data_IF_725280416249
#
_entry.id   IF_725280416249
#
_cell.length_a   1.000
_cell.length_b   1.000
_cell.length_c   1.000
_cell.angle_alpha   90.00
_cell.angle_beta   90.00
_cell.angle_gamma   90.00
#
_symmetry.space_group_name_H-M   'P 1'
#
loop_
_entity.id
_entity.type
_entity.pdbx_description
1 polymer ?
#
# COMPACT_ATOMS: atom_id res chain seq x y z
N UNK A 1 -29.61 -54.55 -25.49
CA UNK A 1 -30.23 -53.57 -25.74
C UNK A 1 -29.82 -51.89 -25.75
N UNK A 2 -29.43 -52.06 -26.30
CA UNK A 2 -29.83 -51.21 -27.58
C UNK A 2 -30.60 -49.49 -27.35
N UNK A 3 -29.96 -48.91 -27.02
CA UNK A 3 -29.48 -47.45 -28.44
C UNK A 3 -29.18 -46.00 -27.99
N UNK A 4 -27.70 -46.30 -27.89
CA UNK A 4 -26.77 -44.39 -28.73
C UNK A 4 -27.69 -44.51 -29.89
N UNK A 5 -27.97 -42.92 -29.53
CA UNK A 5 -28.77 -42.21 -30.73
C UNK A 5 -27.96 -40.80 -30.32
N UNK A 6 -26.79 -40.48 -31.50
CA UNK A 6 -26.00 -39.16 -31.63
C UNK A 6 -27.37 -38.01 -31.96
N UNK A 7 -27.22 -37.25 -31.55
CA UNK A 7 -27.18 -35.64 -31.56
C UNK A 7 -26.21 -35.11 -31.81
N UNK A 8 -25.49 -34.67 -33.16
CA UNK A 8 -25.16 -33.56 -33.60
C UNK A 8 -25.95 -31.96 -34.15
N UNK A 9 -25.94 -31.31 -32.86
CA UNK A 9 -26.46 -29.71 -33.15
C UNK A 9 -25.22 -29.61 -33.59
N UNK A 10 -25.71 -28.78 -35.07
CA UNK A 10 -24.62 -28.14 -35.71
C UNK A 10 -24.95 -26.69 -35.63
N UNK A 11 -23.74 -26.55 -35.32
CA UNK A 11 -22.93 -24.72 -35.02
C UNK A 11 -23.38 -23.64 -35.49
N UNK A 12 -23.80 -24.09 -37.14
CA UNK A 12 -24.47 -23.37 -37.90
C UNK A 12 -25.46 -22.59 -37.81
N UNK A 13 -26.54 -23.03 -36.74
CA UNK A 13 -27.88 -22.53 -36.48
C UNK A 13 -27.82 -21.49 -34.99
N UNK A 14 -26.88 -21.57 -34.55
CA UNK A 14 -26.88 -20.47 -33.22
C UNK A 14 -26.51 -19.19 -33.49
N UNK A 15 -25.72 -19.28 -34.97
CA UNK A 15 -25.33 -17.83 -35.54
C UNK A 15 -26.31 -16.94 -35.63
N UNK A 16 -27.86 -17.29 -36.16
CA UNK A 16 -28.62 -16.12 -37.15
C UNK A 16 -29.62 -16.30 -35.84
N UNK A 17 -28.97 -16.74 -35.00
CA UNK A 17 -30.68 -16.10 -33.54
C UNK A 17 -29.97 -14.67 -33.05
N UNK A 18 -28.60 -14.98 -32.61
CA UNK A 18 -28.00 -13.61 -32.47
C UNK A 18 -27.89 -12.36 -33.18
N UNK A 19 -28.18 -12.08 -34.71
CA UNK A 19 -28.65 -11.26 -35.47
C UNK A 19 -29.29 -10.53 -35.76
N UNK A 20 -30.92 -11.37 -35.27
CA UNK A 20 -32.03 -10.72 -34.75
C UNK A 20 -32.14 -9.91 -33.42
N UNK A 21 -31.28 -9.87 -32.70
CA UNK A 21 -31.57 -9.19 -30.97
C UNK A 21 -30.90 -7.42 -31.25
N UNK A 22 -30.15 -7.48 -32.25
CA UNK A 22 -29.64 -6.33 -32.36
C UNK A 22 -30.00 -5.29 -33.45
N UNK A 23 -31.23 -5.52 -34.40
CA UNK A 23 -32.00 -4.82 -34.83
C UNK A 23 -33.09 -3.53 -34.44
N UNK A 24 -33.13 -3.71 -33.38
CA UNK A 24 -34.90 -3.13 -33.01
C UNK A 24 -34.85 -1.70 -31.89
N UNK A 25 -33.28 -0.76 -32.10
CA UNK A 25 -33.74 0.15 -31.08
C UNK A 25 -32.95 1.36 -31.40
N UNK A 26 -33.69 1.78 -32.71
CA UNK A 26 -33.58 3.33 -33.02
C UNK A 26 -35.26 3.44 -32.40
N UNK A 27 -35.05 4.40 -31.26
CA UNK A 27 -36.13 5.43 -30.50
C UNK A 27 -35.82 6.62 -30.59
N UNK A 28 -36.48 7.44 -30.89
CA UNK A 28 -36.39 9.17 -31.14
C UNK A 28 -36.78 9.41 -29.76
N UNK A 29 -35.39 10.15 -29.23
CA UNK A 29 -35.52 10.85 -28.13
C UNK A 29 -35.31 12.59 -28.67
N UNK A 30 -36.28 12.91 -29.17
CA UNK A 30 -36.47 14.52 -28.69
C UNK A 30 -37.76 14.57 -27.47
N UNK A 31 -36.97 15.18 -26.65
CA UNK A 31 -37.34 16.19 -25.80
C UNK A 31 -36.38 16.83 -24.69
N UNK A 32 -36.29 17.85 -24.42
CA UNK A 32 -36.36 18.63 -23.97
C UNK A 32 -35.67 18.61 -22.86
N UNK A 33 -34.66 18.96 -21.86
CA UNK A 33 -34.58 19.28 -21.05
C UNK A 33 -33.09 21.02 -20.90
N UNK A 34 -33.78 21.84 -20.50
CA UNK A 34 -32.87 23.03 -20.82
C UNK A 34 -31.36 23.04 -19.81
N UNK A 35 -30.82 23.20 -20.44
CA UNK A 35 -29.12 22.80 -19.71
C UNK A 35 -28.71 24.17 -19.76
N UNK A 36 -28.36 25.16 -18.58
CA UNK A 36 -28.00 25.96 -18.69
C UNK A 36 -26.57 25.80 -18.60
N UNK A 37 -26.04 27.35 -19.91
CA UNK A 37 -24.77 27.24 -20.72
C UNK A 37 -23.41 27.87 -19.85
N UNK A 38 -23.09 27.16 -18.80
CA UNK A 38 -21.96 28.27 -18.64
C UNK A 38 -20.77 26.80 -18.01
N UNK A 39 -20.79 25.66 -18.54
CA UNK A 39 -19.55 24.68 -18.04
C UNK A 39 -19.08 23.93 -19.50
N UNK A 40 -19.11 25.03 -20.46
CA UNK A 40 -18.62 24.03 -21.95
C UNK A 40 -17.39 24.33 -22.05
N UNK A 41 -17.18 25.69 -21.58
CA UNK A 41 -15.96 26.51 -21.77
C UNK A 41 -14.69 25.62 -21.02
N UNK A 42 -15.11 24.98 -19.96
CA UNK A 42 -13.84 24.52 -19.27
C UNK A 42 -13.69 22.42 -19.77
N UNK A 43 -14.54 22.08 -20.44
CA UNK A 43 -14.44 20.86 -20.85
C UNK A 43 -13.75 21.12 -21.96
N UNK A 44 -13.70 22.01 -23.10
CA UNK A 44 -13.17 22.68 -24.51
C UNK A 44 -11.71 22.84 -24.09
N UNK A 45 -11.26 23.61 -22.65
CA UNK A 45 -10.03 23.98 -22.59
C UNK A 45 -9.04 23.00 -21.92
N UNK A 46 -9.94 22.22 -21.07
CA UNK A 46 -9.08 20.69 -20.81
C UNK A 46 -8.77 19.95 -21.78
N UNK A 47 -10.06 19.79 -23.05
CA UNK A 47 -9.22 18.37 -24.34
C UNK A 47 -8.36 19.56 -24.34
N UNK A 48 -8.35 20.42 -25.24
CA UNK A 48 -6.92 21.02 -25.80
C UNK A 48 -5.96 21.22 -24.82
N UNK A 49 -5.53 21.52 -23.66
CA UNK A 49 -4.79 21.06 -22.49
C UNK A 49 -3.78 19.55 -22.99
N UNK A 50 -5.32 18.61 -23.04
CA UNK A 50 -4.63 17.45 -23.02
C UNK A 50 -3.73 16.96 -24.32
N UNK A 51 -4.90 17.87 -25.22
CA UNK A 51 -4.40 17.11 -26.58
C UNK A 51 -2.83 17.68 -26.92
N UNK A 52 -2.57 19.29 -26.51
CA UNK A 52 -1.31 19.68 -26.86
C UNK A 52 0.02 18.80 -25.74
N UNK A 53 -0.71 18.44 -24.38
CA UNK A 53 0.25 17.44 -23.69
C UNK A 53 0.70 15.87 -24.68
N UNK A 54 -0.33 15.76 -25.29
CA UNK A 54 -0.17 14.41 -26.40
C UNK A 54 0.65 14.84 -27.10
N UNK A 55 0.58 15.80 -28.14
CA UNK A 55 1.69 16.56 -28.83
C UNK A 55 3.17 16.75 -28.34
N UNK A 56 3.10 16.47 -27.32
CA UNK A 56 4.14 17.04 -26.76
C UNK A 56 5.00 15.72 -26.56
N UNK A 57 4.30 14.64 -25.47
CA UNK A 57 4.93 13.16 -25.46
C UNK A 57 5.74 12.51 -26.47
N UNK A 58 4.81 12.78 -27.59
CA UNK A 58 5.17 12.02 -28.97
C UNK A 58 5.95 12.48 -29.71
N UNK A 59 6.44 13.92 -28.95
CA UNK A 59 7.69 14.71 -29.97
C UNK A 59 8.84 13.82 -28.96
N UNK A 60 8.51 13.91 -27.40
CA UNK A 60 9.56 13.67 -26.59
C UNK A 60 10.35 12.21 -27.00
N UNK A 61 9.11 11.22 -27.00
CA UNK A 61 9.37 10.03 -27.36
C UNK A 61 10.15 9.53 -29.18
N UNK A 62 9.98 10.19 -30.02
CA UNK A 62 10.52 10.53 -31.09
C UNK A 62 11.89 10.73 -31.08
N UNK A 63 12.42 12.17 -29.88
CA UNK A 63 13.86 12.35 -29.82
C UNK A 63 14.58 11.30 -28.92
N UNK A 64 13.60 10.78 -28.18
CA UNK A 64 14.06 9.56 -27.25
C UNK A 64 15.00 8.61 -27.59
N UNK A 65 14.06 8.01 -28.84
CA UNK A 65 13.99 7.00 -29.72
C UNK A 65 14.97 7.53 -30.74
N UNK A 66 15.22 8.59 -30.94
CA UNK A 66 16.20 8.71 -32.00
C UNK A 66 17.72 8.69 -31.30
N UNK A 67 17.64 9.42 -29.77
CA UNK A 67 18.77 8.99 -29.28
C UNK A 67 19.52 8.26 -28.69
N UNK A 68 18.58 7.18 -28.29
CA UNK A 68 18.57 5.30 -28.26
C UNK A 68 19.56 5.11 -29.12
N UNK A 69 19.35 5.27 -30.52
CA UNK A 69 19.60 4.41 -31.56
C UNK A 69 21.54 4.40 -31.86
N UNK A 70 22.06 6.02 -31.34
CA UNK A 70 23.18 5.55 -31.43
C UNK A 70 24.28 5.39 -30.64
N UNK A 71 23.66 5.65 -29.39
CA UNK A 71 24.58 5.13 -28.39
C UNK A 71 24.30 3.47 -28.04
N UNK A 72 23.65 3.07 -28.73
CA UNK A 72 23.54 1.45 -28.54
C UNK A 72 24.20 0.51 -29.45
N UNK A 73 24.19 1.53 -30.74
CA UNK A 73 25.17 0.77 -31.91
C UNK A 73 26.56 0.88 -31.54
N UNK A 74 27.19 1.65 -31.72
CA UNK A 74 28.02 1.95 -30.76
C UNK A 74 28.72 1.25 -29.88
N UNK A 75 28.01 1.10 -28.81
CA UNK A 75 28.64 0.23 -28.01
C UNK A 75 29.06 -1.39 -27.99
N UNK A 76 27.77 -1.31 -29.04
CA UNK A 76 27.50 -3.19 -29.51
C UNK A 76 28.89 -3.42 -30.39
N UNK A 77 29.24 -2.45 -31.33
CA UNK A 77 30.14 -2.58 -32.31
C UNK A 77 31.47 -2.81 -31.77
N UNK A 78 31.78 -1.47 -30.61
CA UNK A 78 32.96 -1.67 -29.95
C UNK A 78 33.33 -2.94 -29.04
N UNK A 79 32.14 -3.39 -28.64
CA UNK A 79 31.97 -4.98 -27.86
C UNK A 79 32.60 -6.08 -28.68
N UNK A 80 31.66 -6.14 -29.97
CA UNK A 80 32.01 -7.34 -30.87
C UNK A 80 33.51 -7.05 -31.34
N UNK A 81 34.10 -6.01 -31.99
CA UNK A 81 35.12 -5.78 -32.34
C UNK A 81 36.23 -6.46 -31.35
N UNK A 82 36.32 -5.95 -29.62
CA UNK A 82 37.26 -6.39 -28.98
C UNK A 82 36.99 -7.79 -29.07
N UNK A 83 35.59 -8.77 -29.12
CA UNK A 83 35.53 -10.12 -28.61
C UNK A 83 36.31 -10.67 -30.39
N UNK A 84 36.19 -10.22 -31.16
CA UNK A 84 36.95 -10.39 -32.92
C UNK A 84 38.15 -10.15 -32.93
N UNK A 85 38.85 -9.21 -32.32
CA UNK A 85 40.05 -8.88 -32.20
C UNK A 85 41.30 -9.90 -31.08
N UNK A 86 40.95 -10.55 -30.65
CA UNK A 86 41.51 -11.68 -30.04
C UNK A 86 42.18 -11.45 -28.91
N UNK A 87 42.28 -10.32 -28.42
CA UNK A 87 42.87 -9.63 -27.10
C UNK A 87 42.63 -10.46 -26.15
N UNK A 88 43.45 -10.86 -25.28
CA UNK A 88 43.39 -11.31 -24.07
C UNK A 88 42.40 -11.07 -22.98
N UNK A 89 41.35 -11.82 -22.93
CA UNK A 89 39.96 -10.89 -22.14
C UNK A 89 40.20 -10.57 -20.76
N UNK A 90 40.57 -9.55 -20.78
CA UNK A 90 40.49 -9.25 -19.29
C UNK A 90 39.39 -8.93 -18.54
N UNK A 91 39.21 -9.86 -17.50
CA UNK A 91 37.93 -9.91 -16.94
C UNK A 91 37.43 -8.83 -16.45
N UNK A 92 38.59 -8.12 -16.04
CA UNK A 92 38.30 -6.69 -15.42
C UNK A 92 37.62 -5.87 -16.63
N UNK A 93 37.88 -5.52 -17.69
CA UNK A 93 37.18 -4.82 -18.42
C UNK A 93 36.19 -5.00 -18.86
N UNK A 94 35.68 -6.53 -18.55
CA UNK A 94 34.52 -7.35 -19.08
C UNK A 94 33.22 -6.76 -17.54
N UNK A 95 33.82 -6.74 -16.97
CA UNK A 95 32.97 -6.01 -15.92
C UNK A 95 32.77 -4.99 -15.55
N UNK A 96 33.97 -3.95 -15.66
CA UNK A 96 33.16 -2.52 -16.30
C UNK A 96 32.37 -2.14 -17.59
N UNK A 97 32.83 -2.99 -18.79
CA UNK A 97 31.87 -2.57 -19.53
C UNK A 97 30.22 -2.83 -19.05
N UNK A 98 30.36 -4.32 -18.29
CA UNK A 98 28.65 -4.91 -17.93
C UNK A 98 28.29 -3.61 -17.04
N UNK A 99 28.88 -3.06 -15.96
CA UNK A 99 28.81 -2.26 -14.78
C UNK A 99 28.16 -0.23 -15.53
N UNK A 100 28.70 -0.56 -16.24
CA UNK A 100 28.48 0.71 -17.52
C UNK A 100 27.25 0.37 -18.15
N UNK A 101 26.76 -0.48 -18.67
CA UNK A 101 25.38 -0.88 -19.29
C UNK A 101 24.86 -0.64 -18.27
N UNK A 102 24.73 -1.03 -16.71
CA UNK A 102 24.26 -1.36 -15.91
C UNK A 102 23.56 -0.20 -15.39
N UNK A 103 24.78 0.43 -15.34
CA UNK A 103 24.47 2.02 -14.88
C UNK A 103 23.82 2.95 -15.73
N UNK A 104 23.94 2.41 -16.74
CA UNK A 104 23.46 3.44 -18.10
C UNK A 104 22.13 3.33 -17.73
N UNK A 105 21.48 2.12 -17.67
CA UNK A 105 20.42 1.30 -17.88
C UNK A 105 19.38 2.01 -16.12
N UNK A 106 20.42 2.20 -15.46
CA UNK A 106 19.29 2.66 -13.87
C UNK A 106 19.86 4.09 -14.26
N UNK A 107 20.43 4.72 -14.40
CA UNK A 107 20.04 6.11 -14.91
C UNK A 107 18.36 6.21 -16.06
N UNK A 108 18.28 5.40 -17.15
CA UNK A 108 17.08 5.65 -17.63
C UNK A 108 15.76 5.30 -17.04
N UNK A 109 16.19 4.72 -16.04
CA UNK A 109 15.21 3.62 -14.97
C UNK A 109 14.93 5.25 -14.39
N UNK A 110 16.12 5.61 -13.87
CA UNK A 110 15.50 6.75 -12.73
C UNK A 110 15.24 8.06 -13.94
N UNK A 111 15.60 8.31 -15.04
CA UNK A 111 14.82 9.13 -15.03
C UNK A 111 13.41 9.35 -15.53
N UNK A 112 13.04 8.26 -15.92
CA UNK A 112 11.82 7.57 -16.12
C UNK A 112 10.93 7.83 -14.78
N UNK A 113 11.39 7.60 -13.92
CA UNK A 113 10.64 7.33 -12.66
C UNK A 113 10.70 8.77 -11.85
N UNK A 114 11.42 9.40 -12.01
CA UNK A 114 11.17 11.09 -12.05
C UNK A 114 10.36 11.65 -12.65
N UNK A 115 10.30 11.37 -14.24
CA UNK A 115 9.65 11.84 -14.95
C UNK A 115 7.85 11.69 -14.49
N UNK A 116 7.38 10.34 -13.74
CA UNK A 116 6.62 10.06 -13.89
C UNK A 116 6.20 10.79 -12.54
N UNK A 117 6.71 10.29 -11.40
CA UNK A 117 6.50 11.41 -10.01
C UNK A 117 6.69 13.00 -10.41
N UNK A 118 6.98 13.90 -11.39
CA UNK A 118 7.23 14.89 -11.47
C UNK A 118 5.64 14.84 -12.39
N UNK A 119 5.03 14.39 -13.40
CA UNK A 119 4.20 14.09 -13.61
C UNK A 119 3.13 14.08 -12.90
N UNK A 120 2.76 12.58 -11.91
CA UNK A 120 2.27 12.61 -10.79
C UNK A 120 1.71 13.82 -9.83
N UNK A 121 2.96 14.11 -9.97
CA UNK A 121 2.66 15.47 -8.88
C UNK A 121 2.16 16.80 -9.41
N UNK A 122 2.40 16.90 -10.77
CA UNK A 122 1.61 17.92 -11.25
C UNK A 122 0.50 18.04 -11.69
N UNK A 123 -0.43 16.78 -12.15
CA UNK A 123 -1.27 16.01 -12.36
C UNK A 123 -2.05 16.58 -10.62
N UNK A 124 -1.60 16.35 -9.71
CA UNK A 124 -2.10 16.26 -8.69
C UNK A 124 -2.20 17.70 -7.78
N UNK A 125 -1.37 18.60 -8.32
CA UNK A 125 -1.35 20.27 -7.79
C UNK A 125 -2.25 20.87 -9.06
N UNK A 126 -2.78 20.26 -9.88
CA UNK A 126 -3.67 20.82 -10.85
C UNK A 126 -5.17 20.64 -10.47
N UNK A 127 -4.96 19.37 -9.99
CA UNK A 127 -6.50 18.71 -9.45
C UNK A 127 -6.89 19.87 -7.83
N UNK A 128 -5.57 20.14 -7.10
CA UNK A 128 -5.92 20.67 -5.90
C UNK A 128 -6.15 22.20 -6.86
N UNK A 129 -5.41 22.42 -7.30
CA UNK A 129 -6.21 23.96 -7.56
C UNK A 129 -7.25 24.36 -8.49
N UNK A 130 -7.46 23.02 -8.95
CA UNK A 130 -9.03 23.04 -9.22
C UNK A 130 -9.98 23.19 -8.65
N UNK A 131 -9.86 22.10 -7.20
CA UNK A 131 -10.58 21.77 -6.25
C UNK A 131 -11.34 23.27 -5.56
N UNK A 132 -9.63 24.07 -4.84
CA UNK A 132 -9.72 25.21 -4.57
C UNK A 132 -10.63 25.92 -5.16
N UNK A 133 -10.58 26.45 -6.70
CA UNK A 133 -10.71 27.56 -7.40
C UNK A 133 -12.54 27.07 -7.60
N UNK A 134 -13.07 25.79 -7.51
CA UNK A 134 -14.66 25.35 -7.37
C UNK A 134 -15.14 25.67 -6.01
N UNK A 135 -14.37 25.76 -5.11
CA UNK A 135 -14.66 25.51 -3.74
C UNK A 135 -15.20 24.57 -2.74
N UNK A 136 -14.67 23.22 -3.40
CA UNK A 136 -14.79 21.91 -3.45
C UNK A 136 -13.30 21.42 -2.85
N UNK A 137 -13.46 20.15 -1.44
CA UNK A 137 -12.25 19.47 -1.47
C UNK A 137 -11.73 18.68 -2.26
N UNK A 138 -10.32 18.71 -2.47
CA UNK A 138 -9.75 18.05 -3.30
C UNK A 138 -10.40 16.50 -3.44
N UNK A 139 -10.37 15.71 -4.52
CA UNK A 139 -11.20 14.58 -4.50
C UNK A 139 -9.66 13.42 -3.46
N UNK A 140 -8.65 13.59 -3.92
CA UNK A 140 -7.83 12.87 -3.10
C UNK A 140 -6.65 13.99 -1.94
N UNK A 141 -6.83 13.13 -1.14
CA UNK A 141 -5.66 14.39 0.45
C UNK A 141 -4.45 12.82 0.29
N UNK A 142 -3.32 13.64 0.03
CA UNK A 142 -2.52 12.70 0.72
C UNK A 142 -2.34 12.58 2.35
N UNK A 143 -1.87 12.19 3.31
CA UNK A 143 -2.19 12.34 4.68
C UNK A 143 -0.82 13.15 4.88
N UNK A 144 0.51 13.24 3.81
CA UNK A 144 1.86 13.92 4.23
C UNK A 144 1.67 15.47 3.65
N UNK A 145 0.67 15.90 2.96
CA UNK A 145 0.05 17.34 2.30
C UNK A 145 -0.29 18.00 3.38
N UNK A 146 -1.05 17.25 4.22
CA UNK A 146 -1.99 18.30 5.40
C UNK A 146 -0.93 19.14 6.03
N UNK A 147 -1.34 20.21 6.09
CA UNK A 147 -0.98 21.86 6.75
C UNK A 147 0.04 20.70 7.91
N UNK A 148 1.40 21.63 8.12
CA UNK A 148 1.77 21.10 9.61
C UNK A 148 1.49 21.34 10.83
N UNK A 149 -0.03 21.94 10.93
CA UNK A 149 -0.96 21.85 12.25
C UNK A 149 -1.97 20.81 12.28
N UNK A 150 -2.58 20.61 11.34
CA UNK A 150 -3.15 18.93 10.92
C UNK A 150 -2.71 17.66 10.33
N UNK A 151 -1.44 17.65 10.21
CA UNK A 151 -0.53 16.65 9.85
C UNK A 151 -0.78 15.44 10.97
N UNK A 152 -1.15 14.38 11.08
CA UNK A 152 -1.24 13.61 11.60
C UNK A 152 0.34 12.76 12.14
N UNK A 153 -0.06 11.61 12.93
CA UNK A 153 1.60 11.23 12.89
C UNK A 153 2.00 10.27 11.99
N UNK A 154 0.61 9.71 11.34
CA UNK A 154 0.90 8.85 9.73
C UNK A 154 1.57 9.94 8.96
N UNK A 155 1.11 10.70 8.93
CA UNK A 155 1.55 11.80 7.65
C UNK A 155 2.88 12.44 7.83
N UNK A 156 3.06 12.80 9.12
CA UNK A 156 4.54 12.96 9.75
C UNK A 156 5.22 11.57 9.14
N UNK A 157 4.97 10.39 9.66
CA UNK A 157 6.05 9.29 9.24
C UNK A 157 5.78 8.88 7.62
N UNK A 158 4.84 9.26 6.58
CA UNK A 158 4.63 8.91 5.39
C UNK A 158 6.02 10.31 5.10
N UNK A 159 5.66 11.56 5.43
CA UNK A 159 6.82 12.57 4.90
C UNK A 159 8.23 12.27 4.82
N UNK A 160 8.53 11.64 6.08
CA UNK A 160 9.86 11.22 6.30
C UNK A 160 10.64 10.16 5.68
N UNK A 161 9.52 9.05 5.38
CA UNK A 161 9.60 7.99 4.62
C UNK A 161 9.73 8.48 2.56
N UNK A 162 8.83 9.27 2.42
CA UNK A 162 9.00 9.60 1.01
C UNK A 162 10.03 10.41 0.74
N UNK A 163 10.06 11.62 1.62
CA UNK A 163 11.62 12.25 1.37
C UNK A 163 12.89 11.44 2.01
N UNK A 164 13.44 10.51 2.67
CA UNK A 164 13.70 9.86 2.67
C UNK A 164 13.96 8.62 1.14
N UNK A 165 13.03 8.29 0.83
CA UNK A 165 12.89 7.62 -0.28
C UNK A 165 13.41 8.44 -1.65
N UNK A 166 13.09 9.86 -1.99
CA UNK A 166 13.47 10.84 -2.88
C UNK A 166 14.39 10.77 -2.60
N UNK A 167 15.37 11.26 -1.45
CA UNK A 167 17.14 11.50 -1.83
C UNK A 167 17.13 10.10 -1.64
N UNK A 168 17.10 8.75 -1.28
CA UNK A 168 17.93 7.79 -1.74
C UNK A 168 18.04 7.58 -3.52
N UNK A 169 17.02 7.65 -4.40
CA UNK A 169 16.37 7.66 -5.66
C UNK A 169 17.63 8.58 -6.33
N UNK A 170 17.53 9.92 -5.72
CA UNK A 170 18.08 10.88 -6.40
C UNK A 170 20.00 10.65 -5.87
N UNK A 171 20.05 10.26 -4.54
CA UNK A 171 21.44 9.54 -4.60
C UNK A 171 21.74 8.27 -5.25
N UNK A 172 21.23 7.09 -5.57
CA UNK A 172 21.65 6.26 -6.74
C UNK A 172 21.41 6.69 -7.59
N UNK A 173 20.89 7.72 -8.67
CA UNK A 173 20.93 8.42 -9.69
C UNK A 173 22.07 9.20 -10.22
N UNK A 174 22.85 9.71 -9.04
CA UNK A 174 23.69 10.77 -8.81
C UNK A 174 25.07 9.36 -9.05
N UNK A 175 25.03 8.30 -8.22
CA UNK A 175 26.08 7.11 -8.19
C UNK A 175 25.95 6.39 -9.72
N UNK A 176 24.88 6.41 -9.99
CA UNK A 176 24.85 5.70 -11.59
C UNK A 176 25.34 6.35 -12.68
N UNK A 177 25.22 7.72 -12.44
CA UNK A 177 25.62 8.99 -13.11
C UNK A 177 27.66 9.20 -13.26
N UNK A 178 27.74 8.73 -12.01
CA UNK A 178 29.05 8.71 -11.82
C UNK A 178 29.53 7.32 -12.55
N UNK A 179 29.11 6.15 -12.10
CA UNK A 179 29.63 4.52 -13.19
C UNK A 179 29.85 5.16 -14.05
N UNK A 180 28.61 5.77 -14.86
CA UNK A 180 28.75 5.67 -15.85
C UNK A 180 29.87 6.63 -16.95
N UNK A 181 30.23 7.65 -16.30
CA UNK A 181 31.29 8.63 -16.02
C UNK A 181 32.49 8.53 -15.94
N UNK A 182 32.62 7.44 -15.03
CA UNK A 182 33.95 6.80 -14.66
C UNK A 182 34.00 5.38 -15.36
N UNK A 183 33.76 5.21 -16.53
CA UNK A 183 33.97 4.21 -17.38
C UNK A 183 33.47 2.43 -16.97
N UNK A 184 32.73 2.50 -15.85
CA UNK A 184 32.10 1.77 -15.19
C UNK A 184 33.23 1.24 -13.99
N UNK A 185 33.90 1.69 -13.44
CA UNK A 185 34.49 1.93 -12.27
C UNK A 185 33.49 1.94 -11.50
N UNK A 186 33.58 1.00 -10.55
CA UNK A 186 32.91 0.67 -9.38
C UNK A 186 32.78 1.60 -8.20
N UNK A 187 31.89 2.52 -8.18
CA UNK A 187 31.89 3.32 -6.38
C UNK A 187 30.94 3.03 -5.88
N UNK A 188 31.43 2.77 -4.50
CA UNK A 188 30.24 2.06 -3.00
C UNK A 188 29.42 3.36 -2.95
N UNK A 189 28.54 3.58 -1.95
CA UNK A 189 28.09 4.45 -1.51
C UNK A 189 28.82 5.14 -0.46
N UNK A 190 29.40 4.83 0.22
CA UNK A 190 30.04 4.90 1.34
C UNK A 190 31.66 5.86 1.07
N UNK A 191 32.04 5.79 -0.29
CA UNK A 191 33.14 5.90 -0.94
C UNK A 191 33.08 7.35 -1.31
N UNK A 192 31.70 8.15 -1.25
CA UNK A 192 30.71 9.23 -1.59
C UNK A 192 31.12 10.07 -0.51
N UNK A 193 32.19 11.05 -0.26
CA UNK A 193 32.40 11.82 0.96
C UNK A 193 31.52 13.06 1.40
N UNK A 194 31.28 13.81 0.54
CA UNK A 194 30.21 15.09 0.55
C UNK A 194 29.01 15.03 -0.07
N UNK A 195 28.85 13.98 -1.13
CA UNK A 195 27.19 13.72 -2.11
C UNK A 195 26.66 12.34 -1.10
N UNK A 196 27.08 12.01 -0.35
CA UNK A 196 26.56 10.65 -0.29
C UNK A 196 25.18 10.16 -0.01
N UNK A 197 23.93 10.97 0.53
CA UNK A 197 22.99 11.07 0.72
C UNK A 197 22.39 10.20 2.10
N UNK A 198 21.38 9.82 1.86
CA UNK A 198 21.14 8.74 3.44
C UNK A 198 21.57 6.82 3.09
N UNK A 199 21.80 6.46 1.86
CA UNK A 199 22.61 5.27 1.39
C UNK A 199 23.73 5.34 2.39
N UNK A 200 24.91 6.44 1.90
CA UNK A 200 26.54 5.98 1.93
C UNK A 200 26.44 6.50 3.74
N UNK A 201 25.23 7.14 3.99
CA UNK A 201 25.05 7.38 5.69
C UNK A 201 24.76 5.86 6.15
N UNK A 202 23.96 5.06 5.77
CA UNK A 202 23.86 3.96 6.23
C UNK A 202 24.41 2.73 6.38
N UNK A 203 25.51 2.79 5.09
CA UNK A 203 27.05 1.94 4.41
C UNK A 203 27.57 2.60 6.00
N UNK A 204 28.15 3.95 5.41
CA UNK A 204 29.02 4.32 6.57
C UNK A 204 28.71 3.79 8.34
N UNK A 205 27.02 3.70 8.77
CA UNK A 205 27.31 3.19 10.41
C UNK A 205 27.68 1.76 9.61
N UNK A 206 26.58 0.90 8.95
CA UNK A 206 27.23 -0.72 9.35
C UNK A 206 28.94 -0.73 8.99
N UNK A 207 29.57 -0.08 8.21
CA UNK A 207 30.79 -1.34 7.88
C UNK A 207 31.16 -0.12 9.06
N UNK A 208 31.42 0.65 9.58
CA UNK A 208 31.59 0.98 11.45
C UNK A 208 31.38 0.76 12.36
N UNK A 209 29.90 0.09 12.03
CA UNK A 209 29.69 -1.06 13.32
C UNK A 209 30.22 -2.63 12.87
N UNK A 210 30.58 -2.93 11.95
CA UNK A 210 31.69 -3.98 11.50
C UNK A 210 32.72 -3.69 11.88
N UNK A 211 33.42 -2.79 11.26
CA UNK A 211 34.82 -2.59 11.90
C UNK A 211 35.08 -2.02 13.24
N UNK A 212 34.19 -2.18 14.22
CA UNK A 212 34.29 -2.19 15.47
C UNK A 212 34.28 -3.49 15.92
N UNK A 213 32.94 -4.52 15.35
CA UNK A 213 33.99 -5.90 15.61
C UNK A 213 34.78 -6.31 15.34
N UNK A 214 35.46 -6.01 14.18
CA UNK A 214 36.69 -6.78 13.97
C UNK A 214 37.63 -6.18 14.78
N UNK A 215 38.00 -4.72 14.92
CA UNK A 215 38.65 -4.22 15.62
C UNK A 215 38.57 -5.03 17.12
N UNK A 216 37.35 -4.92 17.73
CA UNK A 216 37.40 -5.40 19.22
C UNK A 216 38.12 -7.21 19.52
N UNK A 217 37.45 -7.77 18.03
CA UNK A 217 38.06 -8.89 18.18
C UNK A 217 39.46 -9.32 17.48
N UNK A 218 39.93 -8.74 16.77
CA UNK A 218 41.76 -8.19 16.73
C UNK A 218 42.20 -7.82 18.19
N UNK A 219 41.86 -6.65 18.49
CA UNK A 219 42.54 -6.33 19.89
C UNK A 219 41.95 -7.33 21.03
N UNK A 220 41.30 -8.30 21.09
CA UNK A 220 40.95 -9.73 22.18
C UNK A 220 42.34 -10.89 21.64
N UNK A 221 42.95 -10.66 22.99
CA UNK A 221 44.19 -11.71 22.52
C UNK A 221 43.21 -12.79 23.26
N UNK A 222 43.28 -14.21 22.36
CA UNK A 222 43.07 -15.26 22.81
C UNK A 222 41.91 -15.82 23.15
N UNK A 223 41.38 -16.76 24.05
CA UNK A 223 40.61 -17.41 24.50
C UNK A 223 39.11 -16.55 25.17
N UNK A 224 39.53 -14.93 25.69
CA UNK A 224 38.60 -14.74 26.92
C UNK A 224 37.62 -14.27 26.49
N UNK A 225 35.93 -13.98 27.11
CA UNK A 225 35.22 -13.99 26.50
C UNK A 225 34.96 -12.55 26.05
N UNK A 226 33.78 -11.94 25.41
CA UNK A 226 33.71 -10.71 24.73
C UNK A 226 33.60 -9.51 25.94
N UNK A 227 32.81 -10.25 26.83
CA UNK A 227 32.48 -9.68 28.23
C UNK A 227 33.64 -9.21 29.39
N UNK A 228 34.75 -10.12 29.08
CA UNK A 228 35.86 -10.31 30.25
C UNK A 228 36.98 -8.91 29.59
N UNK A 229 36.90 -8.50 28.88
CA UNK A 229 37.44 -7.60 27.97
C UNK A 229 37.20 -5.99 28.78
N UNK A 230 38.69 -5.23 29.17
CA UNK A 230 38.51 -3.75 29.56
C UNK A 230 37.11 -3.02 28.82
N UNK A 231 36.68 -2.27 29.60
CA UNK A 231 35.71 -1.67 28.94
C UNK A 231 35.79 -0.66 27.74
N UNK A 232 37.24 -0.23 27.88
CA UNK A 232 38.10 0.46 26.75
C UNK A 232 38.28 -0.01 25.60
N UNK A 233 38.39 -1.30 25.30
CA UNK A 233 38.62 -2.02 24.40
C UNK A 233 37.06 -2.98 23.73
N UNK A 234 36.31 -3.12 24.86
CA UNK A 234 35.50 -4.01 24.30
C UNK A 234 34.27 -3.06 23.06
N UNK A 235 34.08 -4.35 22.93
CA UNK A 235 33.53 -3.86 21.34
C UNK A 235 31.67 -3.70 21.66
N UNK A 236 30.60 -3.50 20.70
CA UNK A 236 29.33 -3.48 20.90
C UNK A 236 29.02 -4.97 21.14
N UNK A 237 29.87 -6.21 20.44
CA UNK A 237 29.13 -7.39 21.04
C UNK A 237 29.51 -7.97 22.42
N UNK A 238 30.70 -7.35 23.30
CA UNK A 238 30.99 -7.73 24.53
C UNK A 238 29.93 -6.67 25.58
N UNK A 239 29.69 -5.50 24.84
CA UNK A 239 29.04 -4.08 25.59
C UNK A 239 27.47 -5.23 25.89
N UNK A 240 27.04 -5.71 24.77
CA UNK A 240 25.80 -6.62 24.89
C UNK A 240 25.76 -7.79 25.36
N UNK A 241 26.89 -8.57 25.63
CA UNK A 241 27.00 -9.39 26.30
C UNK A 241 27.10 -9.28 27.82
N UNK A 242 28.52 -8.29 28.37
CA UNK A 242 28.03 -7.57 29.40
C UNK A 242 26.69 -6.70 30.04
N UNK A 243 25.88 -6.27 29.10
CA UNK A 243 24.35 -5.80 29.52
C UNK A 243 23.72 -6.83 29.94
N UNK A 244 23.60 -8.21 28.62
CA UNK A 244 22.70 -9.43 29.35
C UNK A 244 23.07 -10.22 30.52
N UNK A 245 24.55 -10.00 30.57
CA UNK A 245 25.15 -11.02 31.53
C UNK A 245 24.77 -9.94 33.18
N UNK A 246 24.58 -8.23 33.11
CA UNK A 246 24.64 -7.76 34.43
C UNK A 246 23.14 -7.58 34.68
N UNK A 247 22.37 -7.96 33.44
CA UNK A 247 20.74 -8.16 33.38
C UNK A 247 20.24 -9.44 34.31
N UNK A 248 21.25 -10.89 33.99
CA UNK A 248 20.75 -12.18 34.40
C UNK A 248 21.87 -11.68 35.65
N UNK A 249 22.66 -11.22 36.27
CA UNK A 249 22.88 -11.32 37.40
C UNK A 249 22.24 -10.36 38.44
N UNK A 250 21.25 -9.32 38.00
CA UNK A 250 20.37 -8.49 38.75
C UNK A 250 19.54 -8.90 39.00
N UNK A 251 18.89 -10.31 37.99
CA UNK A 251 17.95 -11.48 38.31
C UNK A 251 18.06 -12.62 39.42
N UNK A 252 19.93 -12.86 39.44
CA UNK A 252 20.21 -14.03 40.28
C UNK A 252 20.21 -13.53 41.65
N UNK A 253 20.54 -12.62 41.71
CA UNK A 253 20.68 -11.45 42.79
C UNK A 253 19.36 -11.69 43.66
N UNK A 254 18.43 -11.16 42.89
CA UNK A 254 17.54 -10.89 43.54
C UNK A 254 16.71 -12.14 44.06
N UNK A 255 17.30 -13.09 43.19
CA UNK A 255 16.64 -14.36 43.55
C UNK A 255 17.36 -15.23 44.55
N UNK A 256 18.76 -14.68 44.92
CA UNK A 256 19.53 -14.84 46.00
C UNK A 256 18.89 -14.53 47.46
N UNK A 257 18.46 -13.25 47.60
CA UNK A 257 17.53 -12.19 48.10
C UNK A 257 16.75 -13.14 48.32
N UNK A 258 15.34 -13.68 47.60
CA UNK A 258 14.48 -14.42 47.88
C UNK A 258 14.86 -15.73 48.83
N UNK A 259 15.87 -16.25 48.11
CA UNK A 259 16.48 -17.75 49.06
C UNK A 259 16.55 -17.36 50.42
N UNK A 260 17.09 -16.38 50.97
CA UNK A 260 17.45 -15.93 52.00
C UNK A 260 16.36 -15.31 52.81
N UNK A 261 15.48 -14.42 52.31
CA UNK A 261 14.29 -13.97 53.03
C UNK A 261 13.27 -15.22 53.40
N UNK A 262 12.89 -16.06 52.42
CA UNK A 262 12.94 -17.31 52.54
C UNK A 262 13.19 -17.96 53.93
N UNK A 263 14.31 -18.73 54.22
CA UNK A 263 15.27 -18.90 55.07
C UNK A 263 15.20 -18.71 56.55
N UNK A 264 14.83 -17.29 56.66
CA UNK A 264 14.68 -16.56 57.59
C UNK A 264 13.60 -16.34 57.76
N UNK A 265 12.41 -16.50 57.10
CA UNK A 265 10.83 -16.57 57.73
C UNK A 265 10.99 -17.75 58.59
N UNK A 266 10.21 -17.27 59.91
CA UNK A 266 9.92 -18.36 60.39
C UNK A 266 8.97 -19.22 60.42
N UNK A 267 8.32 -18.57 59.65
CA UNK A 267 7.03 -19.64 59.38
C UNK A 267 6.62 -20.35 58.12
N UNK A 268 7.81 -20.58 57.36
CA UNK A 268 7.98 -21.27 56.34
C UNK A 268 7.38 -21.21 55.07
N UNK A 269 6.60 -19.55 55.14
CA UNK A 269 5.90 -18.88 54.11
C UNK A 269 6.81 -18.59 52.78
N UNK A 270 6.43 -18.82 51.41
CA UNK A 270 7.45 -18.79 50.65
C UNK A 270 7.53 -17.43 50.18
N UNK A 271 8.31 -16.69 49.89
CA UNK A 271 8.33 -15.18 49.48
C UNK A 271 8.09 -15.06 48.39
N UNK A 272 7.32 -14.21 47.23
CA UNK A 272 6.97 -13.78 46.01
C UNK A 272 8.22 -13.00 45.27
N UNK A 273 8.05 -13.28 44.27
CA UNK A 273 9.71 -12.29 43.51
C UNK A 273 8.97 -10.60 43.93
N UNK A 274 7.57 -10.59 43.51
CA UNK A 274 7.12 -8.90 44.16
C UNK A 274 7.63 -8.29 45.44
N UNK A 275 7.86 -9.39 46.34
CA UNK A 275 8.26 -8.71 47.81
C UNK A 275 9.34 -8.06 47.77
N UNK A 276 10.58 -8.53 46.74
CA UNK A 276 11.57 -7.89 47.01
C UNK A 276 12.18 -7.33 45.55
N UNK A 277 12.95 -6.73 45.65
CA UNK A 277 13.87 -5.76 44.83
C UNK A 277 14.75 -5.92 43.56
N UNK A 278 13.91 -6.22 42.38
CA UNK A 278 14.75 -6.88 41.11
C UNK A 278 13.37 -7.03 40.29
N UNK A 279 13.99 -6.81 38.71
CA UNK A 279 13.51 -6.69 37.46
C UNK A 279 12.53 -8.16 37.29
N UNK A 280 12.49 -8.87 38.05
CA UNK A 280 11.52 -10.18 38.31
C UNK A 280 10.15 -9.83 39.27
N UNK A 281 11.11 -9.04 40.01
CA UNK A 281 9.65 -8.46 41.10
C UNK A 281 9.05 -7.44 40.79
N UNK A 282 9.82 -6.52 39.56
CA UNK A 282 9.07 -5.27 38.68
C UNK A 282 7.96 -5.78 37.80
N UNK A 283 8.10 -7.15 36.97
CA UNK A 283 7.44 -7.91 36.19
C UNK A 283 6.27 -8.09 36.67
N UNK A 284 6.67 -8.75 37.41
CA UNK A 284 5.41 -9.85 38.81
C UNK A 284 4.67 -8.58 39.09
N UNK A 285 4.91 -7.23 39.68
CA UNK A 285 4.26 -6.08 40.17
C UNK A 285 3.70 -5.23 39.09
N UNK A 286 3.93 -5.31 37.76
CA UNK A 286 3.59 -5.15 36.74
C UNK A 286 1.99 -5.68 36.11
N UNK A 287 2.82 -7.01 35.97
CA UNK A 287 1.19 -8.35 36.21
C UNK A 287 0.68 -8.37 36.85
N UNK A 288 0.69 -8.10 38.33
CA UNK A 288 0.13 -8.44 39.38
C UNK A 288 -1.13 -7.17 39.48
N UNK A 289 -0.86 -5.79 39.21
CA UNK A 289 -1.56 -5.01 38.85
C UNK A 289 -2.02 -5.04 37.64
N UNK A 290 -1.82 -5.64 36.38
CA UNK A 290 -3.06 -5.87 35.54
C UNK A 290 -3.77 -7.18 35.83
N UNK A 291 -2.92 -7.69 36.95
CA UNK A 291 -4.12 -9.23 36.81
C UNK A 291 -5.24 -8.59 38.01
N UNK A 292 -5.13 -7.74 39.04
CA UNK A 292 -5.89 -7.09 40.43
C UNK A 292 -6.69 -6.32 39.44
N UNK A 293 -6.66 -5.65 38.51
CA UNK A 293 -7.60 -4.17 37.64
C UNK A 293 -8.36 -5.44 37.37
N UNK A 294 -7.88 -6.59 36.73
CA UNK A 294 -8.58 -7.03 35.53
C UNK A 294 -9.46 -8.31 36.38
N UNK A 295 -9.35 -8.20 37.74
CA UNK A 295 -10.01 -9.20 38.55
C UNK A 295 -11.07 -8.15 38.99
N UNK A 296 -10.78 -7.07 39.43
CA UNK A 296 -11.49 -6.02 40.24
C UNK A 296 -12.47 -5.60 38.85
N UNK A 297 -12.48 -5.44 37.56
CA UNK A 297 -12.96 -5.05 36.52
C UNK A 297 -14.26 -6.56 36.27
N UNK A 298 -13.44 -7.44 36.12
CA UNK A 298 -14.83 -8.88 36.44
C UNK A 298 -15.32 -8.93 37.23
N UNK A 299 -15.53 -8.56 38.45
CA UNK A 299 -16.12 -8.40 39.74
C UNK A 299 -16.82 -7.36 39.34
N UNK A 300 -17.07 -5.97 38.86
CA UNK A 300 -17.98 -4.76 38.87
C UNK A 300 -18.61 -5.40 37.40
N UNK A 301 -18.38 -5.70 36.44
CA UNK A 301 -19.40 -5.79 35.16
C UNK A 301 -18.08 -6.47 34.04
N UNK A 302 -19.00 -7.12 33.36
CA UNK A 302 -17.99 -8.02 32.24
C UNK A 302 -17.96 -7.28 30.57
N UNK A 303 -17.46 -6.24 31.47
CA UNK A 303 -17.15 -4.90 29.95
C UNK A 303 -16.10 -5.06 29.79
N UNK A 304 -15.44 -4.62 28.35
CA UNK A 304 -14.41 -4.69 27.76
C UNK A 304 -13.49 -3.57 29.08
N UNK A 305 -11.75 -3.88 28.77
CA UNK A 305 -11.02 -3.28 29.58
C UNK A 305 -11.25 -1.29 29.47
N UNK A 306 -11.12 -1.22 28.40
CA UNK A 306 -11.58 0.85 27.73
C UNK A 306 -12.90 1.00 28.68
N UNK A 307 -14.01 0.53 28.70
CA UNK A 307 -15.20 0.55 29.34
C UNK A 307 -15.28 0.47 30.53
N UNK A 308 -14.32 -0.18 31.65
CA UNK A 308 -14.44 -0.20 33.19
C UNK A 308 -14.88 0.89 33.52
N UNK A 309 -15.42 0.81 34.42
CA UNK A 309 -15.44 1.96 35.78
C UNK A 309 -13.81 1.90 36.32
N UNK A 310 -13.25 1.22 36.45
CA UNK A 310 -11.95 1.24 37.26
C UNK A 310 -11.02 1.37 36.38
N UNK A 311 -10.09 2.05 35.48
CA UNK A 311 -9.17 2.09 34.84
C UNK A 311 -7.86 1.76 35.36
N UNK A 312 -7.73 0.28 34.57
CA UNK A 312 -6.33 -0.36 35.01
C UNK A 312 -5.27 -0.10 33.52
N UNK A 313 -4.25 -0.29 33.94
CA UNK A 313 -3.24 -0.10 33.15
C UNK A 313 -3.65 -1.12 31.83
N UNK A 314 -4.46 -1.90 31.66
CA UNK A 314 -4.80 -2.33 30.09
C UNK A 314 -6.05 -1.85 29.62
N UNK A 315 -6.43 -1.04 30.17
CA UNK A 315 -7.97 -0.66 29.96
C UNK A 315 -7.14 0.80 29.37
N UNK A 316 -6.05 1.76 30.10
CA UNK A 316 -5.12 2.32 29.11
C UNK A 316 -4.44 2.42 28.00
N UNK A 317 -3.88 1.02 28.26
CA UNK A 317 -3.61 0.75 26.72
C UNK A 317 -4.34 0.51 25.83
N UNK A 318 -5.48 -0.13 25.96
CA UNK A 318 -6.72 -0.57 25.04
C UNK A 318 -7.27 0.82 24.52
N UNK A 319 -7.43 1.71 25.64
CA UNK A 319 -8.19 3.21 25.12
C UNK A 319 -6.99 4.06 23.85
N UNK A 320 -5.87 3.92 24.40
CA UNK A 320 -4.91 4.51 23.47
C UNK A 320 -4.84 4.32 22.43
N UNK A 321 -4.81 2.84 22.20
CA UNK A 321 -4.98 1.72 20.82
C UNK A 321 -6.19 1.80 19.87
N UNK A 322 -7.14 1.93 20.89
CA UNK A 322 -8.70 2.54 20.20
C UNK A 322 -8.66 4.33 19.72
N UNK A 323 -7.78 4.86 20.28
CA UNK A 323 -7.99 5.81 20.08
C UNK A 323 -7.53 6.37 18.93
N UNK A 324 -5.99 5.72 18.93
CA UNK A 324 -5.54 5.51 17.35
C UNK A 324 -5.70 4.82 16.32
N UNK A 325 -6.70 3.69 16.72
CA UNK A 325 -7.06 3.14 15.70
C UNK A 325 -8.66 4.23 14.72
N UNK A 326 -9.31 5.00 16.22
CA UNK A 326 -10.19 5.85 15.49
C UNK A 326 -10.03 6.83 14.81
N UNK A 327 -8.73 7.34 14.86
CA UNK A 327 -8.18 8.67 14.07
C UNK A 327 -7.55 7.99 13.04
N UNK A 328 -7.02 6.40 12.70
CA UNK A 328 -6.57 5.95 11.54
C UNK A 328 -7.87 5.60 10.90
N UNK A 329 -9.08 5.12 11.55
CA UNK A 329 -10.19 5.19 10.72
C UNK A 329 -11.00 5.83 9.93
N UNK A 330 -10.83 7.61 10.56
CA UNK A 330 -11.08 8.54 10.01
C UNK A 330 -10.51 8.85 9.38
N UNK A 331 -9.21 8.95 9.25
CA UNK A 331 -8.67 9.24 7.88
C UNK A 331 -8.84 7.85 6.99
N UNK A 332 -8.66 7.13 7.05
CA UNK A 332 -9.40 6.11 5.86
C UNK A 332 -10.44 6.16 5.68
N UNK A 333 -11.76 6.40 6.25
CA UNK A 333 -13.19 6.44 5.80
C UNK A 333 -12.74 8.65 4.45
N UNK A 334 -12.38 9.12 5.32
CA UNK A 334 -11.57 10.56 4.38
C UNK A 334 -11.33 10.01 3.58
N UNK A 335 -10.25 9.38 3.85
CA UNK A 335 -9.62 8.98 1.95
C UNK A 335 -10.18 8.09 0.90
N UNK A 336 -11.62 6.92 2.10
CA UNK A 336 -12.15 6.79 0.83
C UNK A 336 -13.32 7.03 0.31
N UNK A 337 -14.07 7.99 1.27
CA UNK A 337 -14.90 9.42 0.45
C UNK A 337 -14.11 10.04 -0.54
N UNK A 338 -12.75 10.70 -0.83
CA UNK A 338 -11.88 11.00 -1.61
C UNK A 338 -11.98 10.08 -2.85
N UNK A 339 -11.55 9.08 -2.68
CA UNK A 339 -11.36 7.92 -3.75
C UNK A 339 -12.67 7.33 -4.20
N UNK A 340 -13.80 7.28 -3.37
CA UNK A 340 -15.22 7.25 -4.36
C UNK A 340 -15.67 8.77 -4.98
N UNK A 341 -14.85 9.90 -4.27
CA UNK A 341 -15.48 11.23 -5.14
C UNK A 341 -14.25 11.42 -6.41
N UNK A 342 -13.50 10.56 -6.71
CA UNK A 342 -12.81 10.62 -7.47
C UNK A 342 -13.07 9.58 -8.67
N UNK A 343 -13.49 8.44 -8.16
CA UNK A 343 -14.03 7.61 -8.97
C UNK A 343 -15.63 7.71 -9.71
N UNK A 344 -16.31 8.73 -8.87
CA UNK A 344 -17.52 8.97 -9.61
C UNK A 344 -17.41 9.91 -10.77
N UNK A 345 -16.20 11.22 -10.26
CA UNK A 345 -16.27 12.14 -10.95
C UNK A 345 -15.34 11.77 -12.32
N UNK A 346 -13.97 10.93 -11.87
CA UNK A 346 -13.89 10.33 -13.19
C UNK A 346 -13.87 8.57 -14.04
N UNK A 347 -15.70 8.58 -13.41
CA UNK A 347 -16.39 7.15 -14.41
C UNK A 347 -15.89 7.32 -15.53
N UNK A 348 -14.80 6.42 -16.23
CA UNK A 348 -14.69 6.34 -18.01
C UNK A 348 -15.39 5.67 -18.36
N UNK A 349 -16.95 5.78 -18.44
CA UNK A 349 -18.35 5.41 -19.24
C UNK A 349 -19.00 6.87 -19.35
N UNK A 350 -18.62 7.99 -18.56
CA UNK A 350 -19.18 9.10 -18.47
C UNK A 350 -18.40 10.57 -19.01
N UNK A 351 -17.36 10.03 -18.74
CA UNK A 351 -15.96 10.95 -19.49
C UNK A 351 -15.88 10.15 -20.82
N UNK A 352 -15.96 9.57 -21.14
CA UNK A 352 -15.52 9.07 -22.92
C UNK A 352 -15.72 7.49 -22.95
N UNK A 353 -17.11 7.47 -23.16
CA UNK A 353 -17.78 6.47 -23.80
C UNK A 353 -17.09 5.57 -24.81
N UNK A 354 -16.31 5.78 -25.58
CA UNK A 354 -15.34 5.17 -26.61
C UNK A 354 -14.05 5.12 -26.16
N UNK A 355 -13.59 5.21 -24.94
CA UNK A 355 -12.07 4.82 -24.61
C UNK A 355 -12.24 2.94 -24.79
N UNK A 356 -11.02 2.60 -24.75
CA UNK A 356 -10.88 0.72 -24.56
C UNK A 356 -11.40 0.90 -22.94
N UNK A 357 -11.30 1.43 -21.69
CA UNK A 357 -11.71 1.53 -20.79
C UNK A 357 -13.15 1.56 -20.07
N UNK A 358 -13.72 2.28 -20.65
CA UNK A 358 -15.34 2.67 -20.77
C UNK A 358 -16.20 2.03 -21.82
N UNK A 359 -15.32 1.04 -22.57
CA UNK A 359 -15.66 -0.26 -23.56
C UNK A 359 -16.04 -1.34 -22.50
N UNK A 360 -14.87 -1.34 -21.71
CA UNK A 360 -14.79 -2.62 -20.62
C UNK A 360 -15.69 -2.43 -19.48
N UNK A 361 -15.72 -1.12 -18.78
CA UNK A 361 -16.62 -1.25 -17.59
C UNK A 361 -18.34 -1.15 -18.48
N UNK A 362 -18.53 -1.10 -19.33
CA UNK A 362 -20.19 -1.03 -20.26
C UNK A 362 -19.69 -2.79 -20.27
N UNK A 363 -18.97 -3.42 -20.94
CA UNK A 363 -19.07 -4.97 -20.85
C UNK A 363 -19.42 -5.60 -19.47
N UNK A 364 -18.69 -5.29 -18.22
CA UNK A 364 -18.69 -5.65 -17.18
C UNK A 364 -19.81 -5.39 -16.44
N UNK A 365 -20.08 -4.11 -16.51
CA UNK A 365 -21.20 -3.66 -15.69
C UNK A 365 -22.74 -4.32 -16.67
N UNK A 366 -22.62 -4.37 -17.91
CA UNK A 366 -23.39 -5.53 -18.48
C UNK A 366 -23.93 -6.68 -17.79
N UNK A 367 -22.62 -7.44 -17.83
CA UNK A 367 -22.48 -8.79 -17.90
C UNK A 367 -23.08 -9.24 -16.53
N UNK A 368 -22.94 -7.76 -15.39
CA UNK A 368 -23.15 -8.23 -14.12
C UNK A 368 -24.44 -7.58 -14.04
N UNK A 369 -25.23 -6.35 -14.22
CA UNK A 369 -26.39 -6.01 -14.29
C UNK A 369 -27.15 -6.89 -14.73
N UNK A 370 -27.66 -7.37 -15.98
CA UNK A 370 -28.05 -8.00 -16.98
C UNK A 370 -28.86 -9.46 -16.18
N UNK A 371 -28.43 -9.94 -15.68
CA UNK A 371 -28.77 -11.08 -14.86
C UNK A 371 -29.78 -10.94 -13.63
N UNK A 372 -29.40 -9.45 -12.99
CA UNK A 372 -29.94 -9.11 -11.64
C UNK A 372 -31.78 -8.46 -12.76
N UNK A 373 -31.33 -8.18 -13.63
CA UNK A 373 -32.70 -7.68 -14.58
C UNK A 373 -33.24 -8.65 -14.69
N UNK A 374 -33.03 -9.77 -15.58
CA UNK A 374 -33.32 -10.94 -16.07
C UNK A 374 -34.23 -11.48 -14.50
N UNK A 375 -33.52 -11.52 -13.35
CA UNK A 375 -34.12 -12.15 -12.01
C UNK A 375 -35.47 -11.23 -12.00
N UNK A 376 -35.16 -10.23 -11.54
CA UNK A 376 -36.13 -9.18 -11.47
C UNK A 376 -37.47 -9.17 -12.55
N UNK A 377 -37.62 -9.36 -13.68
CA UNK A 377 -38.23 -9.59 -14.49
C UNK A 377 -39.10 -11.34 -14.49
N UNK A 378 -38.50 -11.79 -14.04
CA UNK A 378 -39.23 -13.55 -13.88
C UNK A 378 -39.56 -13.27 -12.24
N UNK A 379 -39.01 -12.57 -11.17
CA UNK A 379 -40.00 -12.45 -9.58
C UNK A 379 -40.89 -11.59 -10.60
N UNK A 380 -41.23 -10.72 -11.51
CA UNK A 380 -41.92 -9.70 -11.81
C UNK A 380 -43.16 -10.67 -12.52
N UNK A 381 -42.83 -12.18 -13.36
CA UNK A 381 -43.37 -12.80 -14.36
C UNK A 381 -44.03 -13.97 -13.30
N UNK A 382 -43.26 -14.16 -12.17
CA UNK A 382 -43.94 -15.19 -11.20
C UNK A 382 -44.98 -14.59 -10.15
N UNK A 383 -44.95 -13.32 -9.97
CA UNK A 383 -45.66 -12.30 -9.37
C UNK A 383 -47.29 -12.28 -10.29
N UNK A 384 -47.42 -12.41 -11.41
CA UNK A 384 -48.43 -12.04 -12.61
C UNK A 384 -49.26 -13.62 -12.30
N UNK A 385 -48.35 -14.67 -12.62
CA UNK A 385 -48.79 -15.98 -12.85
C UNK A 385 -49.36 -16.62 -11.37
N UNK A 386 -48.64 -16.33 -10.71
CA UNK A 386 -49.81 -16.33 -9.39
C UNK A 386 -50.68 -15.15 -9.16
N UNK A 387 -51.14 -14.25 -9.42
CA UNK A 387 -52.08 -13.32 -9.37
C UNK A 387 -53.27 -13.96 -10.23
N UNK A 388 -52.86 -14.71 -11.36
CA UNK A 388 -53.97 -15.27 -12.43
C UNK A 388 -54.52 -16.51 -11.84
N UNK A 389 -54.27 -17.22 -10.66
CA UNK A 389 -55.23 -18.08 -9.91
C UNK A 389 -55.94 -17.25 -8.54
N UNK A 390 -56.55 -16.17 -8.83
CA UNK A 390 -57.66 -15.67 -8.74
C UNK A 390 -59.14 -16.08 -9.14
N UNK A 391 -59.33 -17.09 -10.03
CA UNK A 391 -60.15 -17.26 -10.13
C UNK A 391 -61.13 -17.91 -9.69
N UNK A 392 -61.06 -18.34 -8.21
CA UNK A 392 -62.21 -18.74 -7.19
C UNK A 392 -63.20 -18.08 -6.47
N UNK A 393 -61.96 -17.47 -5.29
CA UNK A 393 -62.24 -16.14 -4.80
C UNK A 393 -63.10 -14.88 -5.12
N UNK A 394 -62.76 -14.66 -6.37
CA UNK A 394 -63.43 -13.15 -6.77
C UNK A 394 -64.23 -13.78 -8.03
N UNK A 395 -64.72 -15.22 -8.56
CA UNK A 395 -66.36 -15.42 -8.70
C UNK A 395 -67.00 -15.15 -7.48
N UNK A 396 -66.65 -15.94 -6.66
CA UNK A 396 -67.49 -15.93 -5.10
C UNK A 396 -67.86 -14.65 -4.81
N UNK A 397 -66.79 -13.61 -4.95
CA UNK A 397 -67.75 -12.32 -4.76
C UNK A 397 -68.57 -11.64 -5.69
N UNK A 398 -68.16 -11.92 -7.18
CA UNK A 398 -69.17 -11.63 -8.19
C UNK A 398 -70.46 -12.21 -7.78
N UNK A 399 -70.44 -13.57 -7.39
CA UNK A 399 -71.58 -14.41 -7.35
C UNK A 399 -72.36 -13.45 -6.08
N UNK A 400 -71.80 -13.46 -5.21
CA UNK A 400 -72.88 -13.11 -3.51
C UNK A 400 -73.10 -11.18 -4.41
N UNK A 401 -72.20 -10.43 -4.98
CA UNK A 401 -72.63 -9.32 -5.49
C UNK A 401 -73.52 -9.25 -6.36
N UNK A 402 -74.11 -10.07 -7.35
CA UNK A 402 -74.85 -10.62 -8.11
C UNK A 402 -76.55 -10.61 -7.32
N UNK A 403 -76.48 -11.61 -6.04
CA UNK A 403 -77.67 -12.02 -5.65
C UNK A 403 -77.83 -10.99 -5.05
N UNK A 404 -77.00 -9.98 -4.09
CA UNK A 404 -77.60 -8.49 -3.60
C UNK A 404 -78.06 -8.12 -4.30
N UNK A 405 -78.14 -7.53 -5.39
CA UNK A 405 -79.00 -6.87 -7.02
C UNK A 405 -79.88 -7.29 -7.06
N UNK A 406 -80.58 -8.25 -6.37
CA UNK A 406 -81.84 -9.40 -6.88
C UNK A 406 -82.74 -9.38 -5.98
N UNK A 407 -82.41 -9.06 -4.28
CA UNK A 407 -83.33 -8.59 -3.69
C UNK A 407 -83.43 -7.46 -3.66
#
# INVERSE_FOLDING_TARGET
MLFEKEGKISLRSATSLLLLWFGCLSIDCDQASSFTPQSTGLVTLKRQHQQQQHQQQQQWRLLDAMSMKDDKSRSEEELRNKIENGNEFDFVDLTRAILRRLANLSLQDYDWRLEYFKKSEADRRVEESLARMIGDDPSYFRPMDASDSKIGPLGKAEKTLVNWLILVIEEEGKRAQRIASSDGDLVRPMDLKEDGGPLASLERTAVQFWNTIIDSETQRKGNQRPKDVEQSQRGPLGDLEDFAVKNWNNVKESEQLRKEMQSRTPDGSVVRPIDIPGPLGELERTWMEVATAERQRIKEDKVRPKDATLQGPLGEAERRAIAAIEILQQEERDRLQGIQKVLKDNRPMENDQSSVFGILETFFVGMFRAPQMVIKVFQRVQELLQSSTLETSDEIILEKSEQKNQN
#
